data_IF_031097927123
#
_entry.id   IF_031097927123
#
_cell.length_a   1.000
_cell.length_b   1.000
_cell.length_c   1.000
_cell.angle_alpha   90.00
_cell.angle_beta   90.00
_cell.angle_gamma   90.00
#
_symmetry.space_group_name_H-M   'P 1'
#
loop_
_entity.id
_entity.type
_entity.pdbx_description
1 polymer ?
#
# COMPACT_ATOMS: atom_id res chain seq x y z
N UNK A 1 -7.19 7.19 17.48
CA UNK A 1 -6.83 7.34 15.98
C UNK A 1 -6.75 8.61 15.43
N UNK A 2 -6.11 9.08 14.54
CA UNK A 2 -6.04 10.33 14.45
C UNK A 2 -6.99 10.33 13.09
N UNK A 3 -7.67 11.30 12.83
CA UNK A 3 -8.66 11.98 12.13
C UNK A 3 -7.94 12.53 10.49
N UNK A 4 -8.97 11.81 9.71
CA UNK A 4 -7.85 12.37 8.34
C UNK A 4 -8.84 13.61 8.12
N UNK A 5 -8.28 14.61 8.11
CA UNK A 5 -8.73 15.74 6.92
C UNK A 5 -8.15 16.05 5.51
N UNK A 6 -8.96 16.39 4.65
CA UNK A 6 -8.45 16.87 3.50
C UNK A 6 -8.08 18.13 3.59
N UNK A 7 -6.45 18.51 2.56
CA UNK A 7 -6.14 19.29 2.86
C UNK A 7 -6.57 20.88 1.84
N UNK A 8 -6.47 21.67 1.46
CA UNK A 8 -7.26 22.85 1.08
C UNK A 8 -6.34 23.07 -0.19
N UNK A 9 -4.73 22.70 -0.31
CA UNK A 9 -4.25 23.33 -0.86
C UNK A 9 -2.87 22.08 -1.27
N UNK A 10 -1.46 22.06 -2.12
CA UNK A 10 -0.51 20.93 -2.31
C UNK A 10 0.56 21.43 -1.22
N UNK A 11 0.48 22.86 -0.84
CA UNK A 11 1.15 23.16 0.38
C UNK A 11 0.43 22.76 1.91
N UNK A 12 -0.56 22.75 1.89
CA UNK A 12 -1.04 22.15 2.92
C UNK A 12 -1.10 20.34 2.64
N UNK A 13 -0.66 20.08 2.04
CA UNK A 13 -1.12 18.68 2.19
C UNK A 13 0.50 18.04 2.28
N UNK A 14 1.49 18.48 1.79
CA UNK A 14 3.02 18.82 2.03
C UNK A 14 3.45 18.88 3.28
N UNK A 15 2.66 19.83 4.21
CA UNK A 15 2.62 20.34 5.59
C UNK A 15 2.33 19.23 6.38
N UNK A 16 0.87 18.63 6.05
CA UNK A 16 0.38 17.35 6.79
C UNK A 16 0.99 15.98 6.69
N UNK A 17 1.99 16.02 5.48
CA UNK A 17 2.94 14.71 5.15
C UNK A 17 4.00 15.19 6.12
N UNK A 18 4.79 16.14 6.44
CA UNK A 18 5.54 16.46 7.14
C UNK A 18 5.56 16.46 8.22
N UNK A 19 4.01 16.58 9.16
CA UNK A 19 3.90 16.70 10.65
C UNK A 19 3.55 15.43 10.91
N UNK A 20 3.28 14.10 9.60
CA UNK A 20 2.99 12.79 10.60
C UNK A 20 3.71 11.66 10.30
N UNK A 21 4.82 12.07 9.51
CA UNK A 21 5.57 11.63 8.69
C UNK A 21 6.63 11.27 10.58
N UNK A 22 6.59 11.87 11.15
CA UNK A 22 7.49 11.80 12.71
C UNK A 22 6.50 10.90 13.79
N UNK A 23 5.50 10.57 13.14
CA UNK A 23 4.67 8.99 13.90
C UNK A 23 4.92 7.78 13.41
N UNK A 24 5.62 7.83 12.06
CA UNK A 24 5.65 6.48 12.03
C UNK A 24 6.69 5.51 12.40
N UNK A 25 6.30 4.53 12.54
CA UNK A 25 6.66 3.33 13.99
C UNK A 25 7.56 2.43 12.58
N UNK A 26 8.79 2.36 13.47
CA UNK A 26 10.02 1.45 12.19
C UNK A 26 10.44 0.69 12.88
N UNK A 27 10.33 0.96 14.56
CA UNK A 27 11.40 -0.45 15.18
C UNK A 27 10.27 -1.25 15.64
N UNK A 28 9.20 -1.89 15.15
CA UNK A 28 8.14 -3.03 15.91
C UNK A 28 8.03 -3.88 14.35
N UNK A 29 8.37 -5.25 14.92
CA UNK A 29 9.10 -6.43 13.85
C UNK A 29 7.72 -6.78 13.04
N UNK A 30 6.59 -5.94 13.26
CA UNK A 30 5.36 -6.67 12.61
C UNK A 30 4.90 -7.97 13.26
N UNK A 31 4.12 -8.17 12.45
CA UNK A 31 3.15 -10.26 12.33
C UNK A 31 4.27 -10.89 12.10
N UNK A 32 4.17 -11.77 11.99
CA UNK A 32 5.04 -12.97 11.58
C UNK A 32 4.51 -12.96 10.14
N UNK A 33 5.19 -13.45 9.02
CA UNK A 33 4.53 -13.80 7.30
C UNK A 33 4.20 -15.03 7.76
N UNK A 34 2.96 -15.34 6.68
CA UNK A 34 2.31 -16.35 6.87
C UNK A 34 1.26 -16.68 7.73
N UNK A 35 1.29 -15.97 8.60
CA UNK A 35 0.40 -16.22 9.62
C UNK A 35 -0.55 -14.95 9.90
N UNK A 36 -2.11 -15.53 10.68
CA UNK A 36 -2.60 -14.44 10.85
C UNK A 36 -3.50 -13.96 9.32
N UNK A 37 -4.20 -12.83 9.72
CA UNK A 37 -4.75 -11.84 8.66
C UNK A 37 -3.54 -10.97 7.67
N UNK A 38 -4.21 -10.83 6.38
CA UNK A 38 -3.21 -9.97 5.77
C UNK A 38 -4.53 -9.38 4.90
N UNK A 39 -4.31 -7.93 4.38
CA UNK A 39 -5.56 -7.12 3.58
C UNK A 39 -4.67 -6.25 2.69
N UNK A 40 -5.25 -7.03 1.15
CA UNK A 40 -4.77 -5.67 0.52
C UNK A 40 -5.67 -4.77 -0.16
N UNK A 41 -5.48 -3.54 0.05
CA UNK A 41 -6.03 -2.21 -0.68
C UNK A 41 -5.34 -1.89 -1.95
N UNK A 42 -6.85 -1.47 -2.70
CA UNK A 42 -6.44 -0.74 -3.91
C UNK A 42 -7.48 0.48 -4.64
N UNK A 43 -7.59 1.22 -5.49
CA UNK A 43 -8.64 2.07 -5.71
C UNK A 43 -8.78 2.02 -7.31
N UNK A 44 -9.71 2.38 -7.79
CA UNK A 44 -10.33 2.49 -9.19
C UNK A 44 -10.54 3.94 -9.72
N UNK A 45 -10.59 4.87 -10.44
CA UNK A 45 -11.13 5.82 -11.11
C UNK A 45 -12.31 5.72 -12.08
N UNK A 46 -13.03 6.54 -11.93
CA UNK A 46 -13.74 7.14 -13.21
C UNK A 46 -13.20 8.63 -13.27
N UNK A 47 -12.51 9.33 -14.04
CA UNK A 47 -12.01 10.40 -14.12
C UNK A 47 -13.49 11.55 -14.47
N UNK A 48 -13.94 10.84 -15.57
CA UNK A 48 -14.97 11.83 -16.25
C UNK A 48 -16.04 11.91 -15.11
N UNK A 49 -16.46 10.98 -13.98
CA UNK A 49 -17.75 11.14 -12.97
C UNK A 49 -17.20 11.90 -11.84
N UNK A 50 -15.28 12.29 -11.63
CA UNK A 50 -15.00 12.13 -9.90
C UNK A 50 -14.92 11.19 -9.42
N UNK A 51 -15.58 9.64 -10.02
CA UNK A 51 -15.86 9.32 -8.92
C UNK A 51 -14.25 7.77 -8.80
N UNK A 52 -14.06 7.76 -7.08
CA UNK A 52 -13.14 6.57 -6.81
C UNK A 52 -14.03 5.70 -5.72
N UNK A 53 -13.60 4.43 -6.49
CA UNK A 53 -13.90 3.06 -5.48
C UNK A 53 -13.00 2.29 -5.33
N UNK A 54 -12.99 1.85 -4.00
CA UNK A 54 -11.83 1.63 -3.15
C UNK A 54 -12.24 0.19 -2.98
N UNK A 55 -11.19 -0.64 -2.54
CA UNK A 55 -11.62 -1.88 -2.34
C UNK A 55 -10.62 -2.47 -1.09
N UNK A 56 -10.80 -3.44 0.15
CA UNK A 56 -9.89 -4.14 0.97
C UNK A 56 -10.40 -5.67 0.58
N UNK A 57 -9.73 -6.45 0.52
CA UNK A 57 -9.79 -7.90 0.47
C UNK A 57 -8.80 -8.47 1.51
N UNK A 58 -9.33 -9.34 2.67
CA UNK A 58 -8.75 -9.68 3.97
C UNK A 58 -8.43 -11.41 2.93
N UNK A 59 -7.12 -11.82 3.50
CA UNK A 59 -7.22 -12.88 3.41
C UNK A 59 -6.19 -13.88 4.44
N UNK A 60 -6.69 -15.22 4.28
CA UNK A 60 -6.14 -15.90 5.40
C UNK A 60 -4.70 -16.04 5.15
N UNK A 61 -3.73 -15.66 5.79
CA UNK A 61 -1.69 -15.22 5.55
C UNK A 61 -1.08 -16.69 4.76
N UNK A 62 -1.79 -17.79 5.24
CA UNK A 62 -1.19 -19.25 5.48
C UNK A 62 -2.03 -19.70 4.68
N UNK A 63 -2.77 -19.45 3.78
CA UNK A 63 -3.96 -20.39 2.71
C UNK A 63 -3.87 -19.40 0.90
N UNK A 64 -4.14 -17.89 1.62
CA UNK A 64 -4.55 -17.15 0.83
C UNK A 64 -5.75 -17.21 0.04
N UNK A 65 -6.61 -17.87 1.01
CA UNK A 65 -8.08 -17.69 1.05
C UNK A 65 -9.07 -16.48 1.43
N UNK A 66 -10.03 -16.42 0.35
CA UNK A 66 -10.45 -14.82 1.23
C UNK A 66 -11.26 -14.88 2.06
N UNK A 67 -11.15 -14.24 3.37
CA UNK A 67 -11.75 -14.52 4.38
C UNK A 67 -13.40 -13.27 4.77
N UNK A 68 -12.79 -11.78 3.90
CA UNK A 68 -13.86 -11.25 3.85
C UNK A 68 -13.28 -10.00 2.58
N UNK A 69 -14.18 -9.20 2.66
CA UNK A 69 -13.70 -8.37 1.38
C UNK A 69 -15.34 -7.40 1.56
N UNK A 70 -14.57 -6.29 1.17
CA UNK A 70 -15.51 -4.58 1.39
C UNK A 70 -15.20 -3.46 -0.13
N UNK A 71 -16.13 -3.28 -0.03
CA UNK A 71 -16.15 -1.62 -1.22
C UNK A 71 -16.38 -0.18 -0.63
N UNK A 72 -15.90 0.57 -1.25
CA UNK A 72 -16.83 1.98 -0.81
C UNK A 72 -16.09 2.60 -1.66
N UNK A 73 -17.04 3.76 -2.28
CA UNK A 73 -17.18 4.80 -3.46
C UNK A 73 -17.15 6.15 -2.37
N UNK A 74 -16.48 7.04 -3.37
CA UNK A 74 -16.58 7.93 -2.64
C UNK A 74 -16.05 9.48 -4.00
N UNK A 75 -16.20 10.14 -3.89
CA UNK A 75 -15.34 11.66 -4.94
C UNK A 75 -14.14 12.10 -4.68
N UNK A 76 -13.77 11.62 -5.81
CA UNK A 76 -12.04 12.46 -5.93
C UNK A 76 -12.37 13.90 -5.76
N UNK A 77 -11.28 14.72 -4.57
CA UNK A 77 -11.51 15.86 -3.93
C UNK A 77 -10.69 16.30 -4.44
N UNK A 78 -9.84 15.64 -4.30
CA UNK A 78 -8.01 16.25 -4.52
C UNK A 78 -7.30 16.01 -5.89
N UNK A 79 -6.97 16.92 -6.56
CA UNK A 79 -5.85 16.73 -7.47
C UNK A 79 -4.99 15.66 -7.93
N UNK A 80 -4.31 15.40 -9.11
CA UNK A 80 -3.50 14.23 -9.19
C UNK A 80 -2.34 15.03 -9.08
N UNK A 81 -1.76 14.62 -8.24
CA UNK A 81 -0.41 15.20 -7.93
C UNK A 81 0.80 14.09 -7.86
N UNK A 82 1.85 13.87 -8.14
CA UNK A 82 2.56 13.37 -7.55
C UNK A 82 3.73 13.34 -6.41
N UNK A 83 3.62 12.18 -5.66
CA UNK A 83 3.55 12.76 -4.32
C UNK A 83 2.51 12.95 -3.19
N UNK A 84 1.64 13.05 -4.01
CA UNK A 84 0.69 13.57 -2.94
C UNK A 84 -0.79 12.22 -3.35
N UNK A 85 -0.81 11.33 -3.90
CA UNK A 85 -1.44 10.79 -3.95
C UNK A 85 -2.34 9.91 -2.85
N UNK A 86 -1.70 9.75 -1.79
CA UNK A 86 -2.57 9.22 -0.64
C UNK A 86 -3.53 10.29 0.04
N UNK A 87 -3.94 11.58 -1.06
CA UNK A 87 -5.02 12.01 -0.28
C UNK A 87 -5.96 12.35 -1.28
N UNK A 88 -5.90 11.19 -2.46
CA UNK A 88 -7.03 11.27 -3.30
C UNK A 88 -7.67 9.67 -3.02
N UNK A 89 -6.82 9.16 -2.37
CA UNK A 89 -6.98 7.23 -1.92
C UNK A 89 -7.96 7.66 -0.38
N UNK A 90 -7.24 7.97 0.32
CA UNK A 90 -7.16 7.29 2.14
C UNK A 90 -8.83 7.70 2.22
N UNK A 91 -9.29 8.42 1.62
CA UNK A 91 -10.72 8.47 2.40
C UNK A 91 -11.23 7.19 1.54
N UNK A 92 -11.28 6.62 0.56
CA UNK A 92 -12.16 5.61 0.47
C UNK A 92 -11.87 4.21 0.91
N UNK A 93 -10.32 4.49 0.80
CA UNK A 93 -9.74 3.44 1.35
C UNK A 93 -10.00 3.10 3.13
N UNK A 94 -10.08 3.73 3.83
CA UNK A 94 -10.25 3.77 4.91
C UNK A 94 -11.89 3.71 5.23
N UNK A 95 -12.44 4.07 4.46
CA UNK A 95 -14.11 3.97 4.42
C UNK A 95 -14.17 2.21 4.09
N UNK A 96 -13.50 1.50 2.89
CA UNK A 96 -13.52 0.32 2.51
C UNK A 96 -13.12 -0.76 3.97
N UNK A 97 -11.78 0.27 4.33
CA UNK A 97 -11.45 -0.58 5.81
C UNK A 97 -12.26 -1.12 7.26
N UNK A 98 -13.13 0.60 7.66
CA UNK A 98 -14.02 0.68 8.58
C UNK A 98 -15.33 -0.80 8.05
N UNK A 99 -15.56 -0.51 6.85
CA UNK A 99 -16.63 -1.93 6.30
C UNK A 99 -16.37 -3.50 6.60
N UNK A 100 -14.90 -3.79 6.56
CA UNK A 100 -14.64 -5.36 6.90
C UNK A 100 -15.18 -5.57 8.16
N UNK A 101 -15.71 -7.19 8.37
CA UNK A 101 -16.46 -7.59 9.33
C UNK A 101 -15.37 -7.96 10.30
N UNK A 102 -14.11 -8.33 9.68
CA UNK A 102 -13.13 -8.82 10.34
C UNK A 102 -11.72 -7.75 10.84
N UNK A 103 -11.33 -8.02 11.83
CA UNK A 103 -9.68 -7.38 11.70
C UNK A 103 -8.50 -7.31 10.84
N UNK A 104 -8.40 -6.58 9.80
CA UNK A 104 -7.73 -6.75 8.67
C UNK A 104 -5.92 -7.05 9.02
N UNK A 105 -5.45 -7.39 10.01
CA UNK A 105 -4.51 -7.87 10.16
C UNK A 105 -3.11 -6.63 9.74
N UNK A 106 -2.19 -7.40 8.82
CA UNK A 106 -0.79 -6.10 7.87
C UNK A 106 -1.94 -5.88 7.24
N UNK A 107 -1.68 -4.48 6.60
CA UNK A 107 -2.12 -3.96 5.21
C UNK A 107 -1.05 -3.96 4.42
N UNK A 108 -1.17 -4.20 2.84
CA UNK A 108 -0.94 -3.98 1.80
C UNK A 108 -1.32 -2.93 0.56
N UNK A 109 -0.62 -1.87 0.67
CA UNK A 109 -0.58 -1.22 -0.27
C UNK A 109 -0.11 -1.32 -2.05
N UNK A 110 -0.62 -1.19 -2.74
CA UNK A 110 -0.40 -0.86 -4.51
C UNK A 110 0.50 0.83 -4.14
N UNK A 111 1.33 0.92 -3.80
CA UNK A 111 2.02 1.94 -3.43
C UNK A 111 3.49 1.72 -2.34
N UNK A 112 3.91 3.22 -2.26
CA UNK A 112 4.94 3.12 -1.53
C UNK A 112 4.32 3.97 0.33
N UNK A 113 5.45 3.27 0.93
CA UNK A 113 5.37 3.78 2.30
C UNK A 113 6.56 4.63 2.66
N UNK A 114 7.84 4.00 2.64
CA UNK A 114 8.96 5.33 3.20
C UNK A 114 9.53 5.53 1.59
N UNK A 115 9.63 4.31 0.84
CA UNK A 115 10.43 4.86 -0.43
C UNK A 115 9.83 5.75 -1.10
N UNK A 116 9.83 7.08 -0.53
CA UNK A 116 8.83 8.51 -0.96
C UNK A 116 9.44 9.34 -0.77
N UNK A 117 9.65 10.68 -1.82
CA UNK A 117 10.32 11.74 -1.32
C UNK A 117 10.65 12.65 -0.10
N UNK A 118 9.49 12.60 0.73
CA UNK A 118 9.26 12.93 2.04
C UNK A 118 9.14 11.73 3.15
N UNK A 119 9.47 10.53 3.00
CA UNK A 119 9.78 9.31 3.50
C UNK A 119 8.05 9.11 4.23
N UNK A 120 6.96 9.77 3.69
CA UNK A 120 5.45 9.46 3.76
C UNK A 120 4.82 9.60 2.49
N UNK A 121 4.78 7.79 1.96
CA UNK A 121 4.13 7.73 0.60
C UNK A 121 2.40 7.34 1.59
N UNK A 122 1.80 6.71 0.27
CA UNK A 122 0.25 6.06 0.80
C UNK A 122 -0.02 5.23 2.08
N UNK A 123 1.46 4.24 2.19
CA UNK A 123 0.99 3.30 3.06
C UNK A 123 1.93 3.89 4.46
N UNK A 124 2.40 5.21 4.92
CA UNK A 124 2.81 5.11 5.91
C UNK A 124 1.69 5.91 6.05
N UNK A 125 0.99 6.86 5.55
CA UNK A 125 -0.24 7.70 5.62
C UNK A 125 -1.35 6.77 6.59
N UNK A 126 -1.65 6.16 5.64
CA UNK A 126 -2.53 4.88 5.81
C UNK A 126 -2.19 4.48 7.58
N UNK A 127 -1.68 3.60 7.34
CA UNK A 127 -0.83 3.15 8.79
C UNK A 127 -0.44 3.78 10.31
N UNK A 128 -0.25 5.24 9.49
CA UNK A 128 -0.08 6.37 10.69
C UNK A 128 -1.57 7.08 11.46
N UNK A 129 -2.76 6.98 9.86
CA UNK A 129 -3.98 6.57 10.13
C UNK A 129 -4.78 6.00 11.06
N UNK A 130 -4.71 4.68 11.29
CA UNK A 130 -5.57 3.76 11.55
C UNK A 130 -4.82 2.69 12.83
N UNK A 131 -3.32 3.30 12.92
CA UNK A 131 -2.18 2.32 13.73
C UNK A 131 -2.39 0.76 13.06
N UNK A 132 -2.47 0.30 12.25
CA UNK A 132 -2.34 -1.00 11.56
C UNK A 132 -0.79 -1.05 10.98
N UNK A 133 -0.29 -2.22 11.26
CA UNK A 133 0.78 -2.24 10.46
C UNK A 133 0.64 -2.34 9.16
N UNK A 134 1.57 -1.38 8.19
CA UNK A 134 1.17 -1.44 6.84
C UNK A 134 2.16 -1.41 6.07
N UNK A 135 2.46 -2.22 4.90
CA UNK A 135 3.46 -2.27 3.96
C UNK A 135 2.67 -1.66 2.55
N UNK A 136 4.31 -0.95 1.87
CA UNK A 136 4.30 -0.70 0.61
C UNK A 136 4.58 -1.56 -0.57
N UNK A 137 3.75 -1.59 -1.69
CA UNK A 137 4.29 -2.96 -2.63
C UNK A 137 4.13 -2.05 -4.00
N UNK A 138 5.20 -0.94 -4.34
CA UNK A 138 4.53 -0.66 -6.01
C UNK A 138 5.08 -1.47 -6.92
N UNK A 139 4.78 -0.97 -7.94
CA UNK A 139 4.91 -1.79 -9.00
C UNK A 139 5.84 -1.51 -10.15
N UNK A 140 6.06 0.29 -9.76
CA UNK A 140 7.06 0.74 -10.75
C UNK A 140 8.07 1.61 -9.55
N UNK A 141 9.10 1.89 -9.85
CA UNK A 141 10.09 2.72 -8.83
C UNK A 141 9.78 4.29 -8.92
N UNK A 142 9.61 5.27 -7.94
CA UNK A 142 9.21 6.12 -7.91
C UNK A 142 10.13 7.14 -8.44
N UNK A 143 11.30 7.54 -7.51
CA UNK A 143 12.55 9.01 -7.77
C UNK A 143 14.06 8.05 -7.24
N UNK A 144 13.55 6.85 -6.63
CA UNK A 144 14.92 6.51 -6.19
C UNK A 144 15.61 5.75 -7.29
N UNK A 145 17.24 5.48 -7.30
CA UNK A 145 17.73 4.94 -8.46
C UNK A 145 17.70 3.42 -7.63
N UNK A 146 18.34 2.33 -8.00
CA UNK A 146 18.31 0.80 -7.86
C UNK A 146 19.35 0.40 -8.47
N UNK A 147 20.11 -0.91 -8.22
CA UNK A 147 20.41 -1.76 -9.19
C UNK A 147 19.30 -3.27 -9.63
N UNK A 148 19.76 -3.22 -10.72
CA UNK A 148 18.51 -4.59 -10.95
C UNK A 148 19.01 -6.24 -9.99
N UNK A 149 18.34 -6.33 -8.85
CA UNK A 149 18.45 -7.77 -8.66
C UNK A 149 18.51 -8.93 -9.67
N UNK A 150 18.88 -9.62 -8.78
CA UNK A 150 19.93 -10.72 -9.32
C UNK A 150 17.99 -11.60 -10.24
N UNK A 151 18.12 -12.79 -11.06
CA UNK A 151 17.06 -13.29 -11.62
C UNK A 151 16.46 -14.05 -11.00
N UNK A 152 16.99 -14.50 -9.43
CA UNK A 152 15.73 -15.48 -8.63
C UNK A 152 15.13 -15.04 -7.66
N UNK A 153 13.88 -15.60 -7.86
CA UNK A 153 12.95 -14.88 -6.88
C UNK A 153 13.34 -15.28 -5.14
N UNK A 154 13.39 -13.72 -4.71
CA UNK A 154 14.15 -13.32 -3.18
C UNK A 154 14.97 -12.92 -3.40
N UNK A 155 16.13 -12.67 -4.86
CA UNK A 155 17.04 -11.86 -5.34
C UNK A 155 16.21 -10.36 -4.39
N UNK A 156 17.04 -9.22 -3.98
CA UNK A 156 16.91 -7.84 -4.06
C UNK A 156 17.76 -7.17 -4.05
N UNK A 157 17.89 -5.66 -4.25
CA UNK A 157 18.86 -4.31 -3.89
C UNK A 157 17.97 -3.36 -3.10
N UNK A 158 18.63 -2.81 -2.87
CA UNK A 158 18.39 -1.59 -1.67
C UNK A 158 17.95 -0.65 -2.65
N UNK A 159 16.73 0.42 -1.96
CA UNK A 159 16.40 1.81 -2.86
C UNK A 159 16.94 2.42 -1.73
N UNK A 160 18.31 3.23 -2.42
CA UNK A 160 19.10 4.19 -2.26
C UNK A 160 18.60 5.92 -2.06
N UNK A 161 18.81 6.58 -0.98
CA UNK A 161 18.70 7.95 -0.73
C UNK A 161 19.36 8.61 -0.19
N UNK A 162 20.63 8.38 -0.91
CA UNK A 162 22.00 9.24 -0.06
C UNK A 162 21.94 7.74 0.47
N UNK A 163 22.81 7.59 2.08
CA UNK A 163 23.37 6.14 3.00
C UNK A 163 21.85 6.09 3.21
N UNK A 164 20.48 6.15 3.27
CA UNK A 164 19.25 6.07 3.53
C UNK A 164 18.99 4.69 2.79
N UNK A 165 18.68 3.10 3.12
CA UNK A 165 17.76 2.66 2.94
C UNK A 165 16.32 2.91 2.67
N UNK A 166 16.01 3.44 1.80
CA UNK A 166 14.84 3.88 1.77
C UNK A 166 13.79 2.54 1.66
N UNK A 167 13.55 1.20 1.18
CA UNK A 167 12.85 0.42 0.31
C UNK A 167 13.88 -1.06 -0.31
N UNK A 168 13.40 -1.97 -0.79
CA UNK A 168 13.41 -2.63 -1.64
C UNK A 168 13.46 -3.17 -2.81
N UNK A 169 13.90 -2.83 -3.91
CA UNK A 169 13.77 -3.92 -5.84
C UNK A 169 13.85 -5.33 -5.15
N UNK A 170 12.40 -6.34 -4.97
CA UNK A 170 13.04 -7.21 -4.63
C UNK A 170 12.01 -8.12 -5.96
N UNK A 171 13.10 -9.53 -6.56
CA UNK A 171 12.32 -10.40 -6.62
C UNK A 171 11.07 -11.04 -6.82
N UNK A 172 9.44 -11.17 -6.82
CA UNK A 172 9.15 -12.30 -6.55
C UNK A 172 8.70 -13.23 -7.29
N UNK A 173 9.34 -13.28 -8.54
CA UNK A 173 8.85 -14.47 -9.24
C UNK A 173 10.75 -14.12 -10.42
N UNK A 174 10.90 -15.30 -10.60
CA UNK A 174 12.08 -15.74 -11.59
C UNK A 174 11.94 -14.97 -13.19
N UNK A 175 12.91 -14.13 -13.19
CA UNK A 175 12.97 -13.59 -14.60
C UNK A 175 11.93 -12.43 -15.13
N UNK A 176 11.28 -11.60 -13.91
CA UNK A 176 10.63 -11.08 -14.08
C UNK A 176 10.94 -9.39 -13.36
N UNK A 177 10.39 -8.37 -13.74
CA UNK A 177 10.50 -7.33 -13.38
C UNK A 177 10.28 -7.04 -12.03
N UNK A 178 11.01 -6.26 -10.96
CA UNK A 178 11.13 -6.42 -9.36
C UNK A 178 9.86 -5.62 -8.82
N UNK A 179 9.36 -6.06 -8.16
CA UNK A 179 8.27 -4.96 -7.11
C UNK A 179 9.18 -4.01 -6.09
N UNK A 180 8.66 -3.10 -5.59
CA UNK A 180 9.37 -2.56 -5.33
C UNK A 180 8.58 -2.39 -3.93
N UNK A 181 9.17 -2.62 -2.46
CA UNK A 181 8.98 -2.84 -1.08
C UNK A 181 9.29 -1.82 -0.35
N UNK A 182 8.20 -1.30 0.66
CA UNK A 182 8.80 -0.37 1.69
C UNK A 182 7.98 -0.29 2.92
N UNK A 183 8.67 -0.18 3.86
CA UNK A 183 7.60 0.41 5.85
C UNK A 183 7.44 1.26 4.85
N UNK A 184 5.51 0.87 5.83
CA UNK A 184 4.68 2.09 5.79
C UNK A 184 5.06 2.29 7.32
N UNK A 185 4.16 1.62 8.02
CA UNK A 185 4.13 1.65 9.97
C UNK A 185 4.14 0.70 10.03
N UNK A 186 4.48 0.00 11.55
CA UNK A 186 4.99 -0.72 12.48
C UNK A 186 4.92 -2.33 11.88
N UNK A 187 5.69 -2.20 11.22
CA UNK A 187 6.86 -3.09 10.49
C UNK A 187 8.48 -2.90 10.35
N UNK A 188 9.60 -3.94 10.03
CA UNK A 188 10.47 -3.61 9.61
C UNK A 188 10.40 -4.06 8.03
N UNK A 189 11.70 -3.30 7.26
CA UNK A 189 11.79 -3.55 6.06
C UNK A 189 12.18 -5.55 5.41
N UNK A 190 12.57 -6.32 6.16
CA UNK A 190 12.69 -7.63 5.81
C UNK A 190 11.96 -8.27 6.16
N UNK A 191 10.59 -7.74 7.31
CA UNK A 191 9.57 -8.07 7.11
C UNK A 191 8.74 -8.22 6.15
N UNK A 192 8.62 -7.06 6.04
CA UNK A 192 7.61 -6.13 4.28
C UNK A 192 8.01 -7.17 3.46
N UNK A 193 9.68 -7.85 2.61
CA UNK A 193 10.00 -8.18 2.13
C UNK A 193 9.54 -9.60 2.25
N UNK A 194 9.73 -10.03 3.28
CA UNK A 194 9.11 -12.08 3.61
C UNK A 194 7.55 -11.98 3.38
N UNK A 195 6.94 -10.76 3.99
CA UNK A 195 5.48 -10.81 3.92
C UNK A 195 5.38 -10.70 1.91
N UNK A 196 5.77 -9.71 1.35
CA UNK A 196 5.74 -10.04 -0.33
C UNK A 196 6.10 -11.15 -1.03
N UNK A 197 7.11 -11.59 -0.14
CA UNK A 197 7.46 -13.31 -1.01
C UNK A 197 6.29 -13.93 -0.10
N UNK A 198 5.95 -14.02 0.56
CA UNK A 198 4.89 -15.10 1.04
C UNK A 198 3.92 -15.30 0.25
N UNK A 199 2.99 -13.41 0.04
CA UNK A 199 1.88 -13.53 -0.50
C UNK A 199 1.84 -13.31 -2.28
N UNK A 200 3.21 -13.66 -2.34
CA UNK A 200 3.29 -13.75 -4.04
C UNK A 200 3.54 -15.40 -4.50
N UNK A 201 2.26 -16.06 -5.26
CA UNK A 201 2.31 -17.48 -5.35
C UNK A 201 1.91 -17.31 -7.31
N UNK A 202 2.96 -17.29 -7.66
CA UNK A 202 2.71 -17.40 -9.69
C UNK A 202 2.79 -16.29 -9.95
N UNK A 203 2.56 -15.54 -8.82
CA UNK A 203 2.55 -13.56 -9.78
C UNK A 203 3.47 -13.04 -9.24
N UNK A 204 3.54 -11.99 -10.03
CA UNK A 204 5.07 -10.45 -9.32
C UNK A 204 4.24 -10.18 -8.37
N UNK A 205 3.14 -9.74 -8.58
CA UNK A 205 1.92 -8.72 -7.30
C UNK A 205 1.77 -9.50 -6.62
N UNK A 206 1.71 -9.14 -4.89
CA UNK A 206 0.87 -10.28 -3.97
C UNK A 206 -0.54 -10.29 -4.35
N UNK A 207 -1.30 -11.58 -4.00
CA UNK A 207 -2.33 -11.73 -4.01
C UNK A 207 -3.37 -10.96 -3.36
N UNK A 208 -3.12 -10.26 -2.10
CA UNK A 208 -3.81 -9.41 -1.55
C UNK A 208 -4.24 -7.78 -2.51
N UNK A 209 -3.35 -7.07 -2.87
CA UNK A 209 -3.44 -5.92 -3.82
C UNK A 209 -4.31 -6.66 -5.44
N UNK A 210 -3.40 -8.26 -5.90
CA UNK A 210 -4.43 -8.41 -7.29
C UNK A 210 -5.74 -8.45 -6.98
N UNK A 211 -5.90 -9.07 -5.82
CA UNK A 211 -7.69 -9.42 -5.24
C UNK A 211 -8.24 -7.81 -5.29
N UNK A 212 -7.89 -6.61 -4.50
CA UNK A 212 -8.04 -5.76 -4.27
C UNK A 212 -8.33 -5.01 -5.46
N UNK A 213 -7.34 -5.23 -6.40
CA UNK A 213 -7.40 -4.33 -7.80
C UNK A 213 -8.58 -5.10 -8.75
N UNK A 214 -9.00 -5.88 -8.76
CA UNK A 214 -9.90 -6.95 -9.54
C UNK A 214 -11.36 -6.57 -9.00
N UNK A 215 -11.44 -6.52 -7.43
CA UNK A 215 -12.70 -6.17 -7.00
C UNK A 215 -12.90 -4.38 -6.70
N UNK A 216 -12.10 -3.64 -6.69
CA UNK A 216 -12.28 -2.32 -7.26
C UNK A 216 -13.06 -1.73 -8.34
N UNK A 217 -12.22 -2.55 -9.08
CA UNK A 217 -13.12 -2.50 -11.02
C UNK A 217 -13.64 -2.80 -11.24
N UNK A 218 -14.45 -3.92 -10.12
CA UNK A 218 -15.76 -4.74 -10.68
C UNK A 218 -16.61 -3.62 -10.21
N UNK A 219 -16.47 -3.52 -8.75
CA UNK A 219 -17.66 -2.26 -7.90
C UNK A 219 -17.15 -1.11 -8.87
N UNK A 220 -16.53 -0.51 -9.37
CA UNK A 220 -16.50 0.72 -10.06
C UNK A 220 -17.46 0.46 -11.45
N UNK A 221 -17.27 -0.54 -12.30
CA UNK A 221 -18.30 -0.79 -13.29
C UNK A 221 -19.74 -0.97 -12.83
N UNK A 222 -19.79 -1.60 -12.00
CA UNK A 222 -21.40 -1.63 -11.03
C UNK A 222 -21.78 -0.56 -10.91
N UNK A 223 -21.27 0.79 -10.01
CA UNK A 223 -21.40 2.16 -10.02
C UNK A 223 -21.44 2.65 -10.80
N UNK A 224 -20.96 2.50 -12.03
CA UNK A 224 -20.82 3.39 -13.62
C UNK A 224 -22.16 3.57 -14.48
N UNK A 225 -22.51 1.98 -13.99
CA UNK A 225 -23.82 1.16 -15.04
C UNK A 225 -25.38 1.83 -14.84
#
# INVERSE_FOLDING_TARGET
MTTFRMPADEAEARAVQDALRARVVLDEPGPPPGTGRVTGVDVAYDDERDLVVAAAVVLDAATLEVVAESTADGRVTFPYVPGLLAFREIPAVLAALERLPVDPGLVVCDGYGRAHPRRFGLASHLGVLTGLPVIGVAKNPFTFRYEQPGPRRGDFTPLMDGDEEVGRALRTRDATKPVFVSVGHRTGLDNACAHTLALTRGFRQPETTRRADALCRSALREAAG
#
